data_IF_439624980477
#
_entry.id   IF_439624980477
#
_cell.length_a   1.000
_cell.length_b   1.000
_cell.length_c   1.000
_cell.angle_alpha   90.00
_cell.angle_beta   90.00
_cell.angle_gamma   90.00
#
_symmetry.space_group_name_H-M   'P 1'
#
loop_
_entity.id
_entity.type
_entity.pdbx_description
1 polymer ?
#
# COMPACT_ATOMS: atom_id res chain seq x y z
N UNK A 1 -8.78 12.36 24.70
CA UNK A 1 -9.24 12.30 23.64
C UNK A 1 -7.58 12.44 22.95
N UNK A 2 -7.22 11.20 22.87
CA UNK A 2 -6.24 11.22 22.46
C UNK A 2 -6.12 11.73 20.92
N UNK A 3 -4.97 12.41 20.42
CA UNK A 3 -4.47 13.12 19.26
C UNK A 3 -4.50 11.89 17.66
N UNK A 4 -5.27 12.39 16.93
CA UNK A 4 -5.27 11.65 15.59
C UNK A 4 -3.29 11.81 15.22
N UNK A 5 -2.78 10.84 15.29
CA UNK A 5 -1.68 10.59 14.83
C UNK A 5 -1.26 11.29 13.27
N UNK A 6 -0.73 12.09 13.26
CA UNK A 6 -1.06 12.74 11.70
C UNK A 6 0.57 12.60 11.10
N UNK A 7 0.77 11.73 10.40
CA UNK A 7 1.74 11.04 9.45
C UNK A 7 2.34 12.35 9.23
N UNK A 8 3.57 12.59 9.71
CA UNK A 8 4.36 13.78 8.53
C UNK A 8 4.30 13.48 7.74
N UNK A 9 3.96 14.65 6.65
CA UNK A 9 3.42 14.49 4.74
C UNK A 9 5.11 14.53 4.80
N UNK A 10 5.44 13.79 4.34
CA UNK A 10 7.01 14.09 3.50
C UNK A 10 6.62 14.87 2.20
N UNK A 11 6.95 16.29 2.10
CA UNK A 11 7.43 17.14 0.83
C UNK A 11 8.59 16.56 0.24
N UNK A 12 7.95 15.70 -0.72
CA UNK A 12 8.74 14.90 -1.66
C UNK A 12 9.30 16.84 -2.48
N UNK A 13 10.32 17.37 -2.13
CA UNK A 13 10.71 18.07 -3.44
C UNK A 13 11.10 17.57 -4.03
N UNK A 14 10.22 17.43 -5.17
CA UNK A 14 10.73 17.24 -6.46
C UNK A 14 11.35 18.47 -7.65
N UNK A 15 12.71 17.98 -7.07
CA UNK A 15 14.09 18.29 -8.12
C UNK A 15 13.87 18.34 -9.15
N UNK A 16 13.43 19.64 -9.86
CA UNK A 16 13.15 20.08 -11.34
C UNK A 16 14.56 19.14 -11.92
N UNK A 17 14.39 18.18 -12.58
CA UNK A 17 15.44 17.73 -13.45
C UNK A 17 15.43 18.44 -14.84
N UNK A 18 16.37 19.62 -14.49
CA UNK A 18 16.66 20.48 -15.77
C UNK A 18 16.70 19.88 -17.30
N UNK A 19 15.66 19.60 -17.98
CA UNK A 19 16.29 19.17 -19.40
C UNK A 19 16.63 20.38 -20.30
N UNK A 20 18.11 20.25 -20.44
CA UNK A 20 18.95 19.89 -20.96
C UNK A 20 18.78 19.68 -22.34
N UNK A 21 18.30 20.63 -23.65
CA UNK A 21 17.46 20.48 -24.72
C UNK A 21 19.28 20.84 -25.68
N UNK A 22 19.40 19.61 -25.84
CA UNK A 22 20.58 19.44 -26.85
C UNK A 22 19.85 19.00 -27.56
N UNK A 23 19.35 19.77 -28.80
CA UNK A 23 19.68 19.75 -30.39
C UNK A 23 20.58 18.78 -31.34
N UNK A 24 20.03 17.52 -31.88
CA UNK A 24 20.96 16.85 -32.50
C UNK A 24 20.39 15.89 -33.34
N UNK A 25 19.96 16.36 -34.48
CA UNK A 25 18.75 15.75 -35.59
C UNK A 25 20.06 13.91 -35.78
N UNK A 26 19.82 13.45 -34.50
CA UNK A 26 20.09 11.97 -34.90
C UNK A 26 18.98 11.20 -34.66
N UNK A 27 17.54 11.57 -34.46
CA UNK A 27 16.43 11.33 -34.18
C UNK A 27 15.45 9.99 -34.20
N UNK A 28 16.21 9.45 -35.79
CA UNK A 28 15.79 8.58 -36.28
C UNK A 28 16.48 7.35 -36.02
N UNK A 29 17.68 7.13 -35.67
CA UNK A 29 19.04 6.02 -35.23
C UNK A 29 18.54 5.26 -33.43
N UNK A 30 17.93 6.33 -32.81
CA UNK A 30 17.85 5.75 -31.15
C UNK A 30 16.82 5.30 -30.80
N UNK A 31 15.63 4.56 -31.73
CA UNK A 31 13.89 4.44 -31.52
C UNK A 31 14.52 2.70 -32.07
N UNK A 32 14.22 1.95 -31.83
CA UNK A 32 13.63 0.32 -32.14
C UNK A 32 12.87 0.64 -33.11
N UNK A 33 12.80 -0.17 -34.01
CA UNK A 33 11.67 -0.51 -34.99
C UNK A 33 10.84 -1.16 -34.12
N UNK A 34 9.06 -1.15 -34.55
CA UNK A 34 8.00 -2.03 -33.95
C UNK A 34 8.30 -3.96 -33.82
N UNK A 35 8.83 -4.07 -34.64
CA UNK A 35 9.50 -4.96 -34.97
C UNK A 35 10.78 -5.61 -34.03
N UNK A 36 11.86 -4.94 -34.42
CA UNK A 36 12.66 -4.90 -33.52
C UNK A 36 12.26 -5.10 -31.94
N UNK A 37 11.30 -4.37 -31.49
CA UNK A 37 10.73 -4.44 -30.15
C UNK A 37 10.18 -5.63 -29.91
N UNK A 38 9.45 -6.32 -30.75
CA UNK A 38 8.22 -7.38 -30.64
C UNK A 38 9.33 -8.58 -30.32
N UNK A 39 10.36 -8.65 -31.51
CA UNK A 39 11.50 -9.67 -31.22
C UNK A 39 11.94 -9.64 -29.94
N UNK A 40 12.11 -8.51 -29.04
CA UNK A 40 13.21 -8.23 -27.76
C UNK A 40 12.14 -8.57 -27.01
N UNK A 41 11.08 -8.18 -26.90
CA UNK A 41 10.30 -8.78 -26.07
C UNK A 41 9.89 -10.48 -25.93
N UNK A 42 9.74 -10.65 -27.05
CA UNK A 42 9.72 -12.26 -27.36
C UNK A 42 10.78 -13.39 -26.74
N UNK A 43 11.70 -12.82 -26.89
CA UNK A 43 12.82 -12.98 -26.25
C UNK A 43 13.04 -13.03 -24.72
N UNK A 44 12.96 -11.93 -24.22
CA UNK A 44 12.27 -10.90 -22.92
C UNK A 44 11.20 -12.02 -22.15
N UNK A 45 10.32 -12.33 -22.64
CA UNK A 45 9.50 -13.51 -22.13
C UNK A 45 9.86 -14.42 -21.79
N UNK A 46 10.76 -14.98 -22.69
CA UNK A 46 11.40 -16.41 -21.80
C UNK A 46 12.95 -16.87 -21.57
N UNK A 47 13.16 -15.18 -21.51
CA UNK A 47 14.41 -15.33 -20.90
C UNK A 47 15.00 -14.09 -19.97
N UNK A 48 14.34 -13.61 -19.18
CA UNK A 48 14.76 -12.05 -18.22
C UNK A 48 16.52 -12.13 -18.31
N UNK A 49 16.95 -13.12 -18.38
CA UNK A 49 19.09 -13.03 -18.21
C UNK A 49 19.44 -13.23 -19.73
N UNK A 50 19.74 -12.79 -20.81
CA UNK A 50 20.26 -12.68 -22.18
C UNK A 50 21.67 -13.54 -21.81
N UNK A 51 22.32 -14.80 -22.15
CA UNK A 51 23.46 -14.98 -22.61
C UNK A 51 24.36 -14.56 -23.28
N UNK A 52 25.45 -14.16 -23.00
CA UNK A 52 26.36 -13.27 -23.79
C UNK A 52 26.27 -13.69 -25.29
N UNK A 53 26.42 -15.05 -25.75
CA UNK A 53 26.59 -15.77 -26.77
C UNK A 53 25.00 -15.64 -27.68
N UNK A 54 23.96 -15.20 -27.43
CA UNK A 54 22.34 -15.18 -27.66
C UNK A 54 22.20 -13.81 -27.97
N UNK A 55 22.70 -12.92 -26.89
CA UNK A 55 23.08 -11.60 -27.49
C UNK A 55 23.76 -11.18 -28.42
N UNK A 56 24.68 -11.53 -28.63
CA UNK A 56 25.19 -11.46 -30.12
C UNK A 56 24.22 -12.03 -31.23
N UNK A 57 24.00 -12.81 -31.00
CA UNK A 57 23.34 -13.54 -31.97
C UNK A 57 22.33 -12.35 -32.16
N UNK A 58 21.27 -12.01 -31.37
CA UNK A 58 20.52 -11.46 -31.32
C UNK A 58 20.52 -9.92 -32.17
N UNK A 59 21.46 -9.35 -31.81
CA UNK A 59 21.76 -8.60 -32.16
C UNK A 59 22.49 -7.63 -33.76
N UNK A 60 22.67 -9.69 -34.50
CA UNK A 60 22.82 -9.67 -35.78
C UNK A 60 21.84 -10.08 -36.10
N UNK A 61 21.19 -10.59 -35.72
CA UNK A 61 19.70 -10.69 -36.69
C UNK A 61 18.48 -9.49 -36.35
N UNK A 62 18.78 -8.69 -35.79
CA UNK A 62 18.02 -7.10 -35.48
C UNK A 62 18.78 -6.31 -36.39
N UNK A 63 19.69 -6.43 -36.51
CA UNK A 63 20.92 -5.10 -37.46
C UNK A 63 21.69 -4.31 -36.47
N UNK A 64 21.38 -4.53 -35.03
CA UNK A 64 21.71 -3.92 -33.45
C UNK A 64 23.19 -4.28 -33.21
N UNK A 65 23.75 -3.12 -32.43
CA UNK A 65 24.42 -3.40 -31.60
C UNK A 65 24.43 -3.88 -30.75
N UNK A 66 25.46 -4.73 -30.34
CA UNK A 66 24.89 -6.05 -28.72
C UNK A 66 25.04 -4.85 -27.41
N UNK A 67 25.57 -3.76 -27.70
CA UNK A 67 25.48 -2.55 -26.52
C UNK A 67 23.88 -2.50 -26.40
N UNK A 68 23.30 -2.15 -27.56
CA UNK A 68 21.66 -1.57 -27.04
C UNK A 68 20.85 -2.38 -27.17
N UNK A 69 20.98 -3.66 -27.13
CA UNK A 69 20.32 -4.86 -26.76
C UNK A 69 20.50 -5.05 -25.45
N UNK A 70 21.89 -4.85 -24.81
CA UNK A 70 22.40 -5.06 -23.35
C UNK A 70 21.58 -3.98 -22.55
N UNK A 71 21.41 -2.90 -22.99
CA UNK A 71 20.38 -1.04 -22.19
C UNK A 71 19.41 -1.64 -22.73
N UNK A 72 18.73 -2.45 -23.64
CA UNK A 72 17.58 -2.64 -23.74
C UNK A 72 16.68 -3.10 -22.80
N UNK A 73 17.27 -4.70 -22.71
CA UNK A 73 17.57 -5.87 -21.47
C UNK A 73 17.80 -5.18 -20.29
N UNK A 74 18.40 -4.12 -20.08
CA UNK A 74 18.47 -3.22 -18.48
C UNK A 74 17.23 -2.42 -18.25
N UNK A 75 16.96 -1.70 -19.14
CA UNK A 75 15.70 -0.45 -19.16
C UNK A 75 14.80 -1.52 -18.63
N UNK A 76 14.11 -3.12 -19.42
CA UNK A 76 13.05 -3.46 -19.69
C UNK A 76 12.86 -4.34 -18.47
N UNK A 77 13.77 -4.87 -17.70
CA UNK A 77 14.01 -5.14 -16.08
C UNK A 77 14.38 -4.43 -15.35
N UNK A 78 14.30 -2.98 -15.57
CA UNK A 78 13.95 -1.78 -14.46
C UNK A 78 12.76 -1.43 -14.54
N UNK A 79 11.44 -1.36 -15.55
CA UNK A 79 10.35 -1.56 -15.81
C UNK A 79 9.85 -2.49 -15.25
N UNK A 80 10.11 -3.58 -15.19
CA UNK A 80 9.34 -4.78 -14.93
C UNK A 80 9.18 -4.47 -13.12
N UNK A 81 10.37 -4.92 -12.50
CA UNK A 81 10.79 -4.14 -11.47
C UNK A 81 10.21 -3.03 -10.95
N UNK A 82 9.93 -1.88 -11.13
CA UNK A 82 9.04 -0.84 -11.08
C UNK A 82 7.83 -1.10 -10.76
N UNK A 83 6.98 -1.79 -12.12
CA UNK A 83 6.00 -2.19 -12.34
C UNK A 83 5.37 -3.32 -11.22
N UNK A 84 5.96 -4.17 -10.98
CA UNK A 84 6.26 -5.44 -9.97
C UNK A 84 5.85 -4.67 -8.39
N UNK A 85 7.31 -3.11 -8.02
CA UNK A 85 7.21 -2.67 -6.98
C UNK A 85 5.82 -1.55 -6.31
N UNK A 86 4.93 -1.35 -7.56
CA UNK A 86 4.01 -0.49 -7.54
C UNK A 86 2.87 -1.26 -7.14
N UNK A 87 3.03 -2.52 -7.54
CA UNK A 87 1.73 -3.19 -7.16
C UNK A 87 1.95 -4.10 -6.09
N UNK A 88 2.92 -4.17 -5.71
CA UNK A 88 3.34 -4.67 -4.36
C UNK A 88 2.98 -3.45 -3.19
N UNK A 89 3.07 -2.07 -3.50
CA UNK A 89 3.00 -1.26 -3.12
C UNK A 89 1.56 -0.43 -2.77
N UNK A 90 0.55 -1.45 -3.80
CA UNK A 90 -0.94 -1.26 -4.16
C UNK A 90 -1.50 -2.18 -3.26
N UNK A 91 -1.31 -3.62 -3.60
CA UNK A 91 -1.59 -4.74 -2.78
C UNK A 91 -1.51 -4.58 -0.98
N UNK A 92 -0.37 -3.61 -0.47
CA UNK A 92 0.30 -3.79 1.13
C UNK A 92 -0.81 -2.54 1.00
N UNK A 93 -0.84 -1.42 0.82
CA UNK A 93 -1.68 -0.70 0.81
C UNK A 93 -3.42 -1.13 1.32
N UNK A 94 -3.63 -2.14 0.59
CA UNK A 94 -5.24 -2.18 0.55
C UNK A 94 -5.42 -3.50 1.86
N UNK A 95 -4.15 -3.74 2.22
CA UNK A 95 -4.40 -5.23 3.03
C UNK A 95 -3.90 -4.04 4.55
N UNK A 96 -3.28 -2.89 4.62
CA UNK A 96 -3.35 -2.10 5.22
C UNK A 96 -4.64 -1.35 5.68
N UNK A 97 -5.14 -0.61 4.65
CA UNK A 97 -6.76 -0.20 4.77
C UNK A 97 -7.80 -0.69 5.18
N UNK A 98 -8.04 -2.18 5.04
CA UNK A 98 -8.52 -3.69 5.80
C UNK A 98 -8.20 -3.40 6.87
N UNK A 99 -6.76 -3.77 7.34
CA UNK A 99 -6.71 -4.15 8.88
C UNK A 99 -6.87 -2.85 9.71
N UNK A 100 -7.20 -1.77 9.26
CA UNK A 100 -7.50 -0.17 9.65
C UNK A 100 -9.04 -0.58 10.33
N UNK A 101 -9.76 -0.90 8.90
CA UNK A 101 -11.23 -1.44 8.89
C UNK A 101 -11.56 -2.50 10.22
N UNK A 102 -11.34 -3.47 10.26
CA UNK A 102 -11.36 -4.09 11.44
C UNK A 102 -10.53 -3.80 12.32
N UNK A 103 -9.80 -3.06 12.62
CA UNK A 103 -9.74 -2.35 13.98
C UNK A 103 -10.75 -1.59 14.86
N UNK A 104 -10.61 -0.73 13.57
CA UNK A 104 -12.14 0.32 13.76
C UNK A 104 -13.35 -0.41 14.29
N UNK A 105 -13.41 -1.58 13.43
CA UNK A 105 -14.64 -2.48 14.24
C UNK A 105 -14.87 -3.14 15.07
N UNK A 106 -13.65 -3.64 15.66
CA UNK A 106 -13.60 -4.56 17.04
C UNK A 106 -13.07 -3.66 18.14
N UNK A 107 -12.61 -1.83 17.79
CA UNK A 107 -12.40 -0.91 19.22
C UNK A 107 -13.73 -0.65 19.10
N UNK A 108 -14.84 -0.31 18.45
CA UNK A 108 -16.37 0.34 18.50
C UNK A 108 -17.13 -1.23 19.36
N UNK A 109 -16.51 -2.23 18.73
CA UNK A 109 -17.38 -3.29 19.66
C UNK A 109 -16.67 -3.68 21.71
N UNK A 110 -15.76 -3.74 21.28
CA UNK A 110 -14.73 -3.03 22.61
C UNK A 110 -15.61 -1.47 23.42
N UNK A 111 -15.69 -0.55 22.90
CA UNK A 111 -16.23 0.28 23.55
C UNK A 111 -17.42 0.11 23.75
N UNK A 112 -18.86 -0.31 23.47
CA UNK A 112 -20.20 -0.58 23.08
C UNK A 112 -20.28 -1.94 24.12
N UNK A 113 -19.51 -2.69 24.45
CA UNK A 113 -19.35 -3.23 25.66
C UNK A 113 -19.26 -3.05 26.89
N UNK A 114 -17.89 -2.28 26.82
CA UNK A 114 -17.57 -1.14 28.10
C UNK A 114 -18.79 -0.41 28.42
N UNK A 115 -19.66 0.09 28.01
CA UNK A 115 -21.01 0.91 28.26
C UNK A 115 -21.81 0.10 28.53
N UNK A 116 -21.94 -1.32 28.11
CA UNK A 116 -23.03 -2.40 28.56
C UNK A 116 -22.37 -2.33 30.18
N UNK A 117 -21.42 -2.61 30.13
CA UNK A 117 -21.09 -3.43 31.27
C UNK A 117 -21.41 -2.48 32.62
N UNK A 118 -20.94 -1.00 32.15
CA UNK A 118 -21.18 0.39 33.53
C UNK A 118 -22.34 0.28 33.29
N UNK A 119 -23.29 0.19 32.33
CA UNK A 119 -24.65 0.51 32.44
C UNK A 119 -25.66 -0.62 33.25
N UNK A 120 -24.75 -2.02 33.10
CA UNK A 120 -24.94 -2.93 34.27
C UNK A 120 -24.96 -3.03 35.34
N UNK A 121 -23.90 -2.38 35.86
CA UNK A 121 -23.44 -1.77 37.38
C UNK A 121 -24.21 -1.34 37.45
N UNK A 122 -24.24 -0.27 36.87
CA UNK A 122 -25.26 1.13 37.23
C UNK A 122 -26.41 0.65 38.03
N UNK A 123 -27.05 -0.09 36.97
CA UNK A 123 -28.77 -0.37 37.15
C UNK A 123 -28.60 -1.53 38.32
N UNK A 124 -27.81 -2.32 38.56
CA UNK A 124 -27.89 -3.31 39.33
C UNK A 124 -27.46 -2.60 40.89
N UNK A 125 -26.44 -1.66 40.76
CA UNK A 125 -26.28 -0.77 42.06
C UNK A 125 -27.41 -0.25 42.78
N UNK A 126 -28.14 0.66 41.10
CA UNK A 126 -29.34 1.52 41.75
C UNK A 126 -30.74 0.15 42.10
N UNK A 127 -31.11 -0.73 41.62
CA UNK A 127 -31.94 -1.75 42.13
C UNK A 127 -31.52 -2.22 43.87
N UNK A 128 -30.45 -2.52 44.05
CA UNK A 128 -29.57 -2.84 45.34
C UNK A 128 -30.10 -1.71 46.38
N UNK A 129 -29.52 -0.22 45.90
CA UNK A 129 -29.94 0.64 46.66
C UNK A 129 -31.39 0.96 47.11
N UNK A 130 -32.26 1.08 46.01
CA UNK A 130 -33.62 1.21 46.21
C UNK A 130 -34.05 0.10 47.14
N UNK A 131 -34.07 -1.30 46.77
CA UNK A 131 -34.10 -2.19 47.87
C UNK A 131 -33.70 -2.10 49.23
N UNK A 132 -32.57 -1.63 49.38
CA UNK A 132 -32.37 -1.16 50.93
C UNK A 132 -32.83 -0.35 51.93
N UNK A 133 -32.81 0.73 50.96
CA UNK A 133 -33.57 1.98 51.36
C UNK A 133 -34.77 1.83 51.34
N UNK A 134 -35.82 1.58 50.48
CA UNK A 134 -37.13 1.25 50.79
C UNK A 134 -37.11 0.18 51.98
N UNK A 135 -36.66 -0.69 52.24
CA UNK A 135 -36.93 -1.77 53.49
C UNK A 135 -36.26 -0.54 54.79
N UNK A 136 -35.58 -0.03 54.78
CA UNK A 136 -35.41 1.08 55.90
C UNK A 136 -36.51 2.55 55.90
N UNK A 137 -36.76 2.35 55.54
CA UNK A 137 -38.01 3.67 55.28
C UNK A 137 -39.41 3.01 55.77
N UNK A 138 -39.36 2.31 55.26
CA UNK A 138 -40.69 1.07 55.69
C UNK A 138 -40.93 0.62 56.84
N UNK A 139 -39.70 0.08 57.83
CA UNK A 139 -39.38 -0.11 59.23
C UNK A 139 -39.28 1.31 59.84
N UNK A 140 -38.64 2.55 59.75
CA UNK A 140 -38.79 3.74 60.38
C UNK A 140 -40.16 3.64 60.83
N UNK A 141 -41.24 3.39 59.58
CA UNK A 141 -42.65 4.60 59.41
C UNK A 141 -43.81 3.66 60.00
N UNK A 142 -43.25 2.21 60.65
CA UNK A 142 -43.84 1.14 61.55
C UNK A 142 -43.34 1.05 63.32
N UNK A 143 -41.83 2.57 63.85
CA UNK A 143 -41.98 2.72 64.77
C UNK A 143 -42.29 3.81 65.30
N UNK A 144 -42.82 4.44 64.73
CA UNK A 144 -43.49 5.78 65.22
C UNK A 144 -45.16 5.44 65.40
#
# INVERSE_FOLDING_TARGET
MESRDQFPSFQHSLIPISKKKKNNNNNNQRRFSDEQIKQLESIFESETKLEPKKKIQLARELGLQPKQVAIWFQNRRARWKSKQIEQDFKNLRAEYDNLVSQFDSLKQEKDSLVLQVINTFRLLFFSLFYSIFSKYYFKSSRAS
#
